data_IF_462319604662
#
_entry.id   IF_462319604662
#
_cell.length_a   1.000
_cell.length_b   1.000
_cell.length_c   1.000
_cell.angle_alpha   90.00
_cell.angle_beta   90.00
_cell.angle_gamma   90.00
#
_symmetry.space_group_name_H-M   'P 1'
#
loop_
_entity.id
_entity.type
_entity.pdbx_description
1 polymer ?
#
# COMPACT_ATOMS: atom_id res chain seq x y z
N UNK A 1 -4.99 5.99 20.63
CA UNK A 1 -4.05 6.50 19.53
C UNK A 1 -3.67 5.48 18.96
N UNK A 2 -3.86 5.59 17.37
CA UNK A 2 -3.55 4.05 16.55
C UNK A 2 -1.97 4.28 15.86
N UNK A 3 -1.45 2.75 16.34
CA UNK A 3 0.25 2.95 15.84
C UNK A 3 -0.12 1.41 14.88
N UNK A 4 0.37 1.72 13.62
CA UNK A 4 1.09 0.65 12.41
C UNK A 4 2.24 0.51 12.66
N UNK A 5 3.32 -0.50 13.55
CA UNK A 5 4.54 -0.64 13.48
C UNK A 5 4.80 -1.36 12.52
N UNK A 6 5.72 -0.33 11.53
CA UNK A 6 6.71 -1.22 10.35
C UNK A 6 7.85 -0.45 9.86
N UNK A 7 8.37 -1.12 8.98
CA UNK A 7 10.42 -0.54 8.48
C UNK A 7 9.45 0.28 7.76
N UNK A 8 9.75 1.59 8.63
CA UNK A 8 9.52 2.75 7.55
C UNK A 8 10.77 3.90 6.71
N UNK A 9 12.17 3.12 6.95
CA UNK A 9 13.27 3.38 6.59
C UNK A 9 13.12 2.62 5.08
N UNK A 10 13.04 1.62 4.33
CA UNK A 10 12.93 0.82 3.17
C UNK A 10 11.99 1.12 2.47
N UNK A 11 12.45 1.65 0.86
CA UNK A 11 11.56 2.02 0.13
C UNK A 11 10.24 0.82 -0.23
N UNK A 12 10.95 -0.30 -0.50
CA UNK A 12 9.63 -1.17 -0.73
C UNK A 12 9.04 -1.56 0.39
N UNK A 13 9.29 -1.43 1.63
CA UNK A 13 8.61 -1.60 2.86
C UNK A 13 7.49 -0.40 2.98
N UNK A 14 7.65 0.34 2.54
CA UNK A 14 6.70 1.53 2.80
C UNK A 14 5.83 1.20 1.35
N UNK A 15 6.30 1.36 0.04
CA UNK A 15 5.53 0.82 -0.55
C UNK A 15 4.31 -0.76 -0.74
N UNK A 16 4.82 -1.35 -0.13
CA UNK A 16 4.37 -2.62 0.35
C UNK A 16 2.90 -1.58 1.20
N UNK A 17 3.46 -1.62 2.67
CA UNK A 17 2.52 -0.93 3.48
C UNK A 17 1.80 -0.26 3.13
N UNK A 18 2.06 0.96 2.33
CA UNK A 18 0.02 1.65 1.68
C UNK A 18 -0.28 0.74 1.05
N UNK A 19 0.39 -0.13 -0.15
CA UNK A 19 -0.44 -0.65 -0.88
C UNK A 19 -1.59 -1.71 -0.22
N UNK A 20 -1.28 -2.42 0.96
CA UNK A 20 -1.77 -3.21 2.09
C UNK A 20 -2.92 -2.50 2.60
N UNK A 21 -2.61 -1.29 2.88
CA UNK A 21 -3.58 -0.43 3.83
C UNK A 21 -4.57 0.02 2.77
N UNK A 22 -4.54 0.43 1.59
CA UNK A 22 -4.83 0.71 0.10
C UNK A 22 -6.32 0.11 -0.32
N UNK A 23 -5.53 -1.29 -0.18
CA UNK A 23 -6.40 -2.74 -0.93
C UNK A 23 -7.53 -2.80 0.58
N UNK A 24 -6.88 -2.64 2.19
CA UNK A 24 -7.83 -3.15 3.13
C UNK A 24 -9.03 -2.40 3.22
N UNK A 25 -8.51 -0.77 2.91
CA UNK A 25 -9.39 0.36 2.85
C UNK A 25 -10.85 0.18 2.09
N UNK A 26 -9.92 0.05 0.25
CA UNK A 26 -11.35 -0.13 -0.49
C UNK A 26 -12.48 -1.21 -0.01
N UNK A 27 -11.42 -2.70 0.36
CA UNK A 27 -12.18 -3.50 0.94
C UNK A 27 -13.38 -3.08 2.05
N UNK A 28 -13.01 -2.39 3.24
CA UNK A 28 -14.11 -1.82 4.27
C UNK A 28 -14.94 -0.97 3.99
N UNK A 29 -14.51 -0.26 2.93
CA UNK A 29 -15.75 0.64 2.02
C UNK A 29 -16.49 -0.35 1.21
N UNK A 30 -16.44 -1.54 0.76
CA UNK A 30 -17.21 -2.53 -0.16
C UNK A 30 -16.97 -2.08 -1.59
N UNK A 31 -15.99 -1.03 -1.87
CA UNK A 31 -15.31 -0.67 -3.19
C UNK A 31 -14.83 -2.11 -4.18
N UNK A 32 -14.16 -2.79 -3.00
CA UNK A 32 -14.27 -3.87 -4.01
C UNK A 32 -14.48 -5.25 -2.59
N UNK A 33 -14.78 -6.46 -2.92
CA UNK A 33 -15.14 -7.53 -2.11
C UNK A 33 -13.50 -7.89 -1.12
N UNK A 34 -14.24 -8.60 -0.39
CA UNK A 34 -13.19 -8.63 0.55
C UNK A 34 -12.12 -9.51 0.54
N UNK A 35 -12.32 -10.66 -0.12
CA UNK A 35 -11.03 -11.10 -0.77
C UNK A 35 -10.65 -10.40 -2.43
N UNK A 36 -11.21 -9.21 -2.73
CA UNK A 36 -10.93 -8.39 -3.88
C UNK A 36 -9.62 -7.80 -4.02
N UNK A 37 -8.93 -7.74 -5.07
CA UNK A 37 -7.58 -6.66 -5.13
C UNK A 37 -7.66 -5.87 -5.83
N UNK A 38 -6.72 -4.86 -5.70
CA UNK A 38 -6.31 -3.71 -6.90
C UNK A 38 -6.20 -3.99 -7.56
N UNK A 39 -6.32 -3.31 -8.86
CA UNK A 39 -5.28 -3.47 -10.13
C UNK A 39 -4.17 -2.85 -10.39
N UNK A 40 -3.78 -2.24 -8.76
CA UNK A 40 -2.52 -1.58 -8.74
C UNK A 40 -1.47 -2.56 -8.68
N UNK A 41 -0.33 -2.82 -8.86
CA UNK A 41 0.58 -3.54 -8.27
C UNK A 41 1.67 -3.19 -7.10
N UNK A 42 2.45 -3.67 -6.39
CA UNK A 42 3.23 -2.85 -4.98
C UNK A 42 4.87 -2.09 -5.86
N UNK A 43 4.72 -2.14 -7.09
CA UNK A 43 6.11 -1.87 -7.76
C UNK A 43 5.27 -0.20 -8.03
N UNK A 44 3.80 -0.33 -8.46
CA UNK A 44 3.20 0.98 -8.85
C UNK A 44 3.34 2.07 -7.47
N UNK A 45 3.60 1.39 -6.46
CA UNK A 45 3.75 2.08 -4.91
C UNK A 45 5.30 2.66 -5.02
N UNK A 46 5.77 2.58 -5.55
CA UNK A 46 7.87 2.14 -5.25
C UNK A 46 7.70 3.66 -6.14
N UNK A 47 8.37 4.51 -5.01
CA UNK A 47 9.50 5.56 -5.19
C UNK A 47 10.00 5.58 -6.40
N UNK A 48 9.90 6.40 -7.31
CA UNK A 48 10.67 6.13 -8.81
C UNK A 48 12.01 6.84 -8.26
N UNK A 49 13.11 6.60 -8.50
CA UNK A 49 13.90 7.90 -8.37
C UNK A 49 13.74 9.27 -9.68
N UNK A 50 14.50 10.28 -8.66
CA UNK A 50 14.57 11.33 -9.58
C UNK A 50 15.21 11.28 -10.55
N UNK A 51 15.21 11.48 -11.60
CA UNK A 51 15.88 11.15 -12.90
C UNK A 51 16.75 12.93 -12.84
N UNK A 52 17.93 12.71 -11.69
CA UNK A 52 18.61 14.02 -12.10
C UNK A 52 19.34 14.56 -13.32
#
# INVERSE_FOLDING_TARGET
ELIIPVNNKGRKALALTYWILARQVLRERGDIPPDGDISLSVEDFEAKPEAY
#
